data_IF_268147422566
#
_entry.id   IF_268147422566
#
_cell.length_a   1.000
_cell.length_b   1.000
_cell.length_c   1.000
_cell.angle_alpha   90.00
_cell.angle_beta   90.00
_cell.angle_gamma   90.00
#
_symmetry.space_group_name_H-M   'P 1'
#
loop_
_entity.id
_entity.type
_entity.pdbx_description
1 polymer ?
#
# COMPACT_ATOMS: atom_id res chain seq x y z
N UNK A 1 -22.34 -27.18 -8.80
CA UNK A 1 -21.53 -26.27 -8.28
C UNK A 1 -20.54 -25.51 -8.84
N UNK A 2 -19.53 -24.63 -9.15
CA UNK A 2 -18.75 -24.41 -9.43
C UNK A 2 -17.80 -24.39 -7.92
N UNK A 3 -16.24 -25.29 -7.93
CA UNK A 3 -15.60 -25.56 -6.90
C UNK A 3 -15.23 -23.76 -6.61
N UNK A 4 -14.52 -24.21 -5.10
CA UNK A 4 -14.20 -22.59 -5.09
C UNK A 4 -12.64 -22.41 -5.42
N UNK A 5 -12.36 -21.55 -5.30
CA UNK A 5 -10.46 -21.19 -6.17
C UNK A 5 -10.41 -20.32 -4.71
N UNK A 6 -8.61 -20.05 -4.81
CA UNK A 6 -8.19 -19.14 -4.29
C UNK A 6 -7.67 -18.06 -5.31
N UNK A 7 -7.76 -17.29 -5.07
CA UNK A 7 -7.18 -15.70 -5.78
C UNK A 7 -6.87 -15.06 -5.27
N UNK A 8 -5.64 -14.32 -6.15
CA UNK A 8 -4.45 -13.20 -5.56
C UNK A 8 -4.92 -11.95 -5.78
N UNK A 9 -5.12 -11.16 -4.70
CA UNK A 9 -5.57 -9.56 -4.75
C UNK A 9 -4.17 -8.93 -4.54
N UNK A 10 -3.41 -8.07 -5.36
CA UNK A 10 -2.12 -7.61 -5.31
C UNK A 10 -2.02 -6.55 -5.31
N UNK A 11 -1.69 -5.88 -4.78
CA UNK A 11 -1.28 -4.38 -4.14
C UNK A 11 -0.48 -3.67 -5.36
N UNK A 12 -1.41 -2.85 -6.30
CA UNK A 12 -0.16 -1.97 -7.14
C UNK A 12 0.70 -0.74 -6.72
N UNK A 13 1.68 -0.80 -7.24
CA UNK A 13 2.72 0.21 -6.38
C UNK A 13 2.22 1.19 -6.76
N UNK A 14 2.59 2.04 -5.89
CA UNK A 14 1.94 3.97 -5.91
C UNK A 14 3.55 4.48 -6.49
N UNK A 15 3.19 6.19 -7.32
CA UNK A 15 3.54 6.92 -8.04
C UNK A 15 4.80 7.40 -6.08
N UNK A 16 4.54 7.43 -5.51
CA UNK A 16 5.20 7.93 -4.35
C UNK A 16 6.23 7.24 -3.66
N UNK A 17 6.24 5.83 -4.18
CA UNK A 17 7.03 4.63 -3.79
C UNK A 17 8.59 5.17 -3.36
N UNK A 18 8.94 4.92 -2.19
CA UNK A 18 10.22 5.68 -1.45
C UNK A 18 10.64 4.73 -0.07
N UNK A 19 11.85 4.73 0.08
CA UNK A 19 12.89 4.33 1.32
C UNK A 19 12.82 5.08 2.35
N UNK A 20 11.70 5.71 2.97
CA UNK A 20 11.88 6.62 3.78
C UNK A 20 12.20 6.08 5.51
N UNK A 21 12.54 4.81 5.51
CA UNK A 21 12.72 3.72 6.67
C UNK A 21 12.06 4.03 7.94
N UNK A 22 10.32 4.03 8.21
CA UNK A 22 9.57 3.97 8.73
C UNK A 22 8.81 3.29 9.60
N UNK A 23 9.47 1.89 9.15
CA UNK A 23 9.06 0.60 10.38
C UNK A 23 10.41 0.31 10.75
N UNK A 24 10.56 0.89 11.93
CA UNK A 24 11.08 -0.07 13.11
C UNK A 24 10.82 -1.44 13.17
N UNK A 25 11.64 -2.53 13.12
CA UNK A 25 12.07 -3.96 13.56
C UNK A 25 11.62 -4.55 11.94
N UNK A 26 11.74 -3.43 11.11
CA UNK A 26 11.97 -4.34 9.54
C UNK A 26 13.23 -3.68 9.22
N UNK A 27 14.58 -4.57 8.89
CA UNK A 27 15.57 -4.61 8.82
C UNK A 27 16.07 -4.18 7.21
N UNK A 28 14.97 -4.67 6.09
CA UNK A 28 15.03 -3.90 5.00
C UNK A 28 14.81 -2.64 4.37
N UNK A 29 13.70 -2.67 5.62
CA UNK A 29 12.94 -0.33 5.73
C UNK A 29 14.61 0.32 5.68
N UNK A 30 15.38 -0.30 7.45
CA UNK A 30 16.07 0.30 7.89
C UNK A 30 17.20 0.70 7.46
N UNK A 31 18.02 -0.40 6.87
CA UNK A 31 18.83 -0.63 5.90
C UNK A 31 19.13 0.56 4.15
N UNK A 32 18.08 0.37 4.15
CA UNK A 32 17.88 1.67 3.00
C UNK A 32 17.27 2.38 2.57
N UNK A 33 16.81 3.29 3.83
CA UNK A 33 16.46 4.44 3.81
C UNK A 33 17.68 5.35 3.95
N UNK A 34 16.82 6.50 3.31
CA UNK A 34 17.55 7.61 2.10
C UNK A 34 17.86 6.89 1.05
N UNK A 35 17.80 5.74 0.62
CA UNK A 35 18.50 5.44 -1.00
C UNK A 35 17.44 5.93 -1.83
N UNK A 36 17.66 6.05 -3.33
CA UNK A 36 17.37 6.70 -4.36
C UNK A 36 15.99 4.91 -5.07
N UNK A 37 14.46 5.62 -4.88
CA UNK A 37 13.66 4.75 -5.03
C UNK A 37 13.26 4.89 -6.79
N UNK A 38 12.96 3.87 -7.37
CA UNK A 38 12.00 3.58 -9.05
C UNK A 38 11.11 3.29 -9.08
N UNK A 39 10.01 3.96 -8.56
CA UNK A 39 8.75 3.97 -8.85
C UNK A 39 7.99 2.91 -9.90
N UNK A 40 8.17 3.52 -10.94
CA UNK A 40 8.27 2.54 -12.34
C UNK A 40 8.42 1.66 -12.67
N UNK A 41 10.32 1.13 -12.32
CA UNK A 41 10.51 -0.19 -12.13
C UNK A 41 9.44 -1.02 -10.95
N UNK A 42 9.41 -0.56 -10.16
CA UNK A 42 8.94 -1.04 -8.95
C UNK A 42 7.20 -1.36 -9.35
N UNK A 43 6.92 -0.80 -10.04
CA UNK A 43 5.06 -1.04 -10.39
C UNK A 43 5.12 -2.15 -11.69
N UNK A 44 6.43 -2.02 -12.66
CA UNK A 44 6.26 -2.59 -13.77
C UNK A 44 7.03 -4.23 -13.11
N UNK A 45 7.89 -4.57 -12.08
CA UNK A 45 8.32 -5.86 -11.82
C UNK A 45 6.66 -6.30 -10.89
N UNK A 46 6.44 -5.69 -10.56
CA UNK A 46 5.03 -5.66 -9.63
C UNK A 46 3.91 -6.89 -10.84
N UNK A 47 3.45 -5.84 -12.04
CA UNK A 47 2.58 -6.29 -12.88
C UNK A 47 3.26 -7.29 -13.73
N UNK A 48 4.03 -7.85 -14.17
CA UNK A 48 5.21 -8.89 -14.77
C UNK A 48 4.91 -9.98 -14.19
N UNK A 49 4.74 -9.86 -12.57
CA UNK A 49 4.32 -10.65 -11.68
C UNK A 49 2.66 -11.37 -11.53
N UNK A 50 1.84 -10.05 -11.65
CA UNK A 50 0.89 -10.45 -11.57
C UNK A 50 0.64 -11.36 -12.87
N UNK A 51 0.89 -11.22 -14.32
CA UNK A 51 0.74 -11.03 -15.28
C UNK A 51 1.06 -12.67 -15.36
N UNK A 52 2.32 -12.75 -15.08
CA UNK A 52 2.94 -14.65 -15.49
C UNK A 52 1.85 -15.39 -14.45
N UNK A 53 1.00 -15.19 -13.16
CA UNK A 53 0.12 -15.65 -12.37
C UNK A 53 -0.67 -16.16 -13.17
N UNK A 54 -1.31 -14.62 -14.01
CA UNK A 54 -2.58 -14.73 -14.47
C UNK A 54 -2.59 -16.01 -15.68
N UNK A 55 -1.14 -15.90 -16.07
CA UNK A 55 -0.73 -16.53 -17.83
C UNK A 55 -0.98 -17.76 -17.20
N UNK A 56 -0.29 -18.35 -15.79
CA UNK A 56 -0.50 -19.73 -15.20
C UNK A 56 -1.85 -20.09 -14.70
N UNK A 57 -2.83 -19.23 -15.02
CA UNK A 57 -3.65 -19.76 -15.11
C UNK A 57 -4.73 -19.50 -13.63
N UNK A 58 -3.77 -18.89 -12.68
CA UNK A 58 -4.34 -18.31 -11.16
C UNK A 58 -5.37 -17.69 -11.47
N UNK A 59 -6.32 -17.57 -10.67
CA UNK A 59 -7.03 -15.52 -10.80
C UNK A 59 -6.09 -15.10 -9.67
N UNK A 60 -6.26 -13.60 -10.81
CA UNK A 60 -5.71 -12.85 -10.89
C UNK A 60 -6.14 -11.31 -10.33
N UNK A 61 -6.13 -10.30 -9.23
CA UNK A 61 -6.88 -9.44 -8.79
C UNK A 61 -5.89 -8.47 -8.59
N UNK A 62 -6.06 -6.98 -8.96
CA UNK A 62 -5.43 -5.78 -8.50
C UNK A 62 -5.84 -5.01 -7.75
N UNK A 63 -5.37 -4.99 -6.56
CA UNK A 63 -6.22 -3.30 -5.40
C UNK A 63 -4.69 -1.93 -6.10
N UNK A 64 -5.67 -0.90 -6.51
CA UNK A 64 -4.82 0.41 -6.51
C UNK A 64 -4.25 0.94 -5.38
N UNK A 65 -3.34 2.00 -5.72
CA UNK A 65 -2.76 2.48 -4.89
C UNK A 65 -3.56 3.61 -4.09
N UNK A 66 -3.09 4.30 -2.87
CA UNK A 66 -3.79 5.18 -2.36
C UNK A 66 -3.39 6.25 -2.74
N UNK A 67 -4.48 7.54 -2.40
CA UNK A 67 -4.13 8.95 -2.76
C UNK A 67 -2.69 9.19 -2.13
N UNK A 68 -1.74 9.70 -2.42
CA UNK A 68 -0.35 10.01 -2.17
C UNK A 68 -0.06 11.13 -2.60
N UNK A 69 0.81 12.33 -1.81
CA UNK A 69 0.67 12.29 -0.39
C UNK A 69 -0.56 12.48 0.36
N UNK A 70 -0.81 11.85 1.26
CA UNK A 70 -2.13 12.31 2.53
C UNK A 70 -2.21 13.81 2.63
N UNK A 71 -2.63 14.36 2.05
CA UNK A 71 -2.97 15.97 2.36
C UNK A 71 -3.55 16.06 3.69
N UNK A 72 -5.14 14.95 4.15
CA UNK A 72 -6.03 15.35 5.16
C UNK A 72 -5.17 14.84 6.48
N UNK A 73 -4.32 13.75 6.30
CA UNK A 73 -3.71 13.54 7.58
C UNK A 73 -2.60 14.64 8.23
N UNK A 74 -2.28 15.40 7.19
CA UNK A 74 -1.08 16.17 7.17
C UNK A 74 -1.91 17.85 7.63
N UNK A 75 -3.19 17.85 7.28
CA UNK A 75 -4.01 18.83 8.15
C UNK A 75 -4.40 18.47 9.28
N UNK A 76 -5.03 16.70 10.08
CA UNK A 76 -5.11 16.67 11.19
C UNK A 76 -4.16 17.16 12.30
N UNK A 77 -2.43 17.31 11.62
CA UNK A 77 -1.52 17.30 12.59
C UNK A 77 -1.47 19.38 12.75
N UNK A 78 -2.24 19.90 11.90
CA UNK A 78 -2.08 21.35 12.37
C UNK A 78 -1.82 22.02 11.11
N UNK A 79 -1.14 21.12 9.46
CA UNK A 79 -0.86 22.00 8.52
C UNK A 79 -1.77 22.30 8.19
N UNK A 80 -1.80 24.18 7.75
CA UNK A 80 -2.86 24.91 7.06
C UNK A 80 -2.49 25.62 5.50
N UNK A 81 -3.60 26.03 4.83
CA UNK A 81 -3.65 26.80 3.51
C UNK A 81 -3.83 25.75 2.21
N UNK A 82 -3.41 26.11 0.84
CA UNK A 82 -3.28 25.01 0.05
C UNK A 82 -2.81 24.14 0.10
N UNK A 83 -3.23 22.48 -0.52
CA UNK A 83 -2.40 21.69 -0.65
C UNK A 83 -0.84 21.65 -0.53
N UNK A 84 -0.30 22.85 -1.46
CA UNK A 84 1.16 22.59 -1.75
C UNK A 84 1.61 23.32 -0.71
N UNK A 85 1.23 24.29 -0.18
CA UNK A 85 1.47 25.42 1.81
C UNK A 85 1.64 24.16 2.81
N UNK A 86 0.66 23.12 2.71
CA UNK A 86 0.57 22.31 3.96
C UNK A 86 1.81 20.95 3.54
N UNK A 87 2.04 20.32 2.24
CA UNK A 87 3.15 19.85 1.54
C UNK A 87 4.68 20.36 2.61
N UNK A 88 4.72 21.63 1.76
CA UNK A 88 5.80 22.51 1.77
C UNK A 88 6.25 22.61 3.48
N UNK A 89 5.20 23.21 4.49
CA UNK A 89 5.39 23.15 5.64
C UNK A 89 5.72 22.02 6.16
N UNK A 90 5.02 20.73 6.11
CA UNK A 90 4.91 19.21 6.37
C UNK A 90 6.76 18.88 6.03
N UNK A 91 7.48 19.09 4.70
CA UNK A 91 8.57 18.98 4.86
C UNK A 91 9.45 19.63 5.52
N UNK A 92 9.40 21.42 5.59
CA UNK A 92 10.57 22.18 6.41
C UNK A 92 10.31 22.04 7.96
N UNK A 93 9.03 21.58 8.61
CA UNK A 93 9.09 21.31 9.42
C UNK A 93 8.87 20.11 10.81
N UNK A 94 8.20 18.83 9.92
CA UNK A 94 8.21 17.67 10.18
C UNK A 94 8.26 16.89 9.11
N UNK A 95 9.43 16.71 8.88
CA UNK A 95 10.13 15.89 7.32
C UNK A 95 9.50 14.29 7.49
N UNK A 96 8.90 13.80 8.69
CA UNK A 96 9.13 12.65 9.20
C UNK A 96 7.62 12.22 9.00
N UNK A 97 7.09 13.00 8.98
CA UNK A 97 5.48 12.95 8.88
C UNK A 97 4.84 13.07 7.22
N UNK A 98 6.00 14.29 6.66
CA UNK A 98 6.02 14.44 5.37
C UNK A 98 6.30 13.16 4.66
N UNK A 99 7.43 12.41 5.26
CA UNK A 99 7.80 10.93 4.50
C UNK A 99 6.61 10.04 4.98
N UNK A 100 5.85 10.17 5.87
CA UNK A 100 4.97 8.90 5.84
C UNK A 100 3.73 9.54 5.06
N UNK A 101 3.05 10.74 4.95
CA UNK A 101 1.89 10.97 4.03
C UNK A 101 2.57 10.43 2.79
N UNK A 102 3.48 10.49 2.05
CA UNK A 102 4.16 10.07 0.91
C UNK A 102 3.92 8.33 0.75
N UNK A 103 4.08 7.84 1.92
CA UNK A 103 3.94 6.47 1.39
C UNK A 103 3.48 5.74 1.19
N UNK A 104 4.17 4.76 -0.03
CA UNK A 104 3.38 3.71 -0.90
C UNK A 104 3.17 2.05 -0.14
N UNK A 105 3.24 1.88 1.08
CA UNK A 105 2.87 1.18 1.77
C UNK A 105 1.53 0.03 1.93
N UNK A 106 0.56 0.54 1.03
CA UNK A 106 -0.56 0.36 0.35
C UNK A 106 -0.65 -0.87 -0.33
N UNK A 107 0.81 -0.70 -1.28
CA UNK A 107 0.76 -1.69 -1.98
C UNK A 107 1.29 -3.57 -1.16
N UNK A 108 1.44 -3.49 -0.29
CA UNK A 108 1.41 -4.69 0.71
C UNK A 108 0.38 -5.16 0.93
N UNK A 109 -0.84 -5.51 -0.38
CA UNK A 109 -2.11 -5.94 0.08
C UNK A 109 -1.98 -7.21 1.45
N UNK A 110 -1.25 -7.89 1.71
CA UNK A 110 -1.51 -8.98 2.43
C UNK A 110 -1.12 -8.30 4.01
N UNK A 111 -1.53 -6.52 4.11
CA UNK A 111 -1.46 -6.44 5.27
C UNK A 111 -3.19 -5.58 5.55
N UNK A 112 -3.64 -5.88 4.31
CA UNK A 112 -4.82 -5.11 3.78
C UNK A 112 -6.06 -5.20 4.93
N UNK A 113 -6.44 -7.02 4.84
CA UNK A 113 -7.63 -7.10 5.62
C UNK A 113 -7.38 -8.65 6.37
N UNK A 114 -7.81 -9.30 6.85
CA UNK A 114 -7.88 -10.75 6.96
C UNK A 114 -9.16 -11.30 6.34
N UNK A 115 -9.29 -12.32 5.42
CA UNK A 115 -10.72 -12.38 5.11
C UNK A 115 -10.87 -14.02 5.19
N UNK A 116 -12.10 -13.85 5.08
CA UNK A 116 -12.93 -15.33 5.68
C UNK A 116 -13.84 -16.06 4.81
N UNK A 117 -13.36 -17.06 4.25
CA UNK A 117 -14.18 -17.91 3.12
C UNK A 117 -15.47 -18.00 3.55
N UNK A 118 -16.20 -17.90 2.78
CA UNK A 118 -17.74 -18.51 2.75
C UNK A 118 -18.24 -19.65 3.13
N UNK A 119 -17.39 -21.12 3.49
CA UNK A 119 -17.14 -22.28 3.98
C UNK A 119 -16.60 -22.11 5.45
N UNK A 120 -15.96 -20.70 6.38
CA UNK A 120 -15.84 -20.76 7.26
C UNK A 120 -16.73 -19.99 7.91
N UNK A 121 -17.67 -19.30 7.12
CA UNK A 121 -18.78 -17.89 7.86
C UNK A 121 -20.04 -18.60 8.31
N UNK A 122 -20.34 -18.03 9.54
CA UNK A 122 -21.76 -18.55 9.82
C UNK A 122 -23.23 -18.20 8.79
N UNK A 123 -22.52 -16.91 8.44
CA UNK A 123 -23.82 -16.87 7.31
C UNK A 123 -23.68 -17.40 5.74
N UNK A 124 -22.49 -17.95 5.47
CA UNK A 124 -22.11 -18.19 3.73
C UNK A 124 -21.58 -17.69 3.11
N UNK A 125 -21.07 -15.93 3.89
CA UNK A 125 -20.77 -15.56 2.84
C UNK A 125 -19.29 -14.98 3.25
N UNK A 126 -18.56 -14.40 2.01
CA UNK A 126 -16.82 -14.10 2.29
C UNK A 126 -17.04 -12.33 3.39
N UNK A 127 -16.26 -12.74 3.85
CA UNK A 127 -15.95 -11.64 5.05
C UNK A 127 -14.66 -10.91 4.99
N UNK A 128 -14.25 -9.52 4.77
CA UNK A 128 -13.19 -9.05 4.71
C UNK A 128 -13.02 -8.19 5.68
N UNK A 129 -12.21 -8.14 6.75
CA UNK A 129 -12.10 -7.07 7.79
C UNK A 129 -10.87 -6.47 8.17
N UNK A 130 -10.93 -5.38 7.63
CA UNK A 130 -9.48 -4.39 7.40
C UNK A 130 -8.75 -4.31 8.60
N UNK A 131 -7.24 -4.94 8.64
CA UNK A 131 -6.63 -4.35 9.36
C UNK A 131 -6.65 -2.75 9.90
N UNK A 132 -6.41 -2.37 10.85
CA UNK A 132 -6.22 -1.42 11.62
C UNK A 132 -4.45 -0.35 11.33
N UNK A 133 -3.59 -1.03 11.24
CA UNK A 133 -2.22 -0.55 11.15
C UNK A 133 -1.70 1.03 11.05
#
# INVERSE_FOLDING_TARGET
>A
MTPAVEANADGLIGPTHSYAGLSPGNLASSLNKGEASNPRAAVLQGLDKMKTLADLGLPQFVLPPHERPNIPFLRTLGFTGSDAQVLEQAWKDAPSFAAAACSASPMWAANAATVTPSADSADGRVHFTPANL
#
